data_IF_078489032629
#
_entry.id   IF_078489032629
#
_cell.length_a   1.000
_cell.length_b   1.000
_cell.length_c   1.000
_cell.angle_alpha   90.00
_cell.angle_beta   90.00
_cell.angle_gamma   90.00
#
_symmetry.space_group_name_H-M   'P 1'
#
loop_
_entity.id
_entity.type
_entity.pdbx_description
1 polymer ?
#
# COMPACT_ATOMS: atom_id res chain seq x y z
N UNK A 1 20.08 -7.78 -2.53
CA UNK A 1 18.68 -8.15 -1.81
C UNK A 1 18.55 -6.84 -1.89
N UNK A 2 17.09 -6.79 -1.78
CA UNK A 2 16.37 -5.77 -1.22
C UNK A 2 15.16 -5.53 -0.04
N UNK A 3 14.78 -5.41 0.41
CA UNK A 3 13.91 -4.74 2.05
C UNK A 3 13.39 -6.19 1.75
N UNK A 4 11.97 -7.30 2.30
CA UNK A 4 10.92 -7.64 2.45
C UNK A 4 9.32 -6.17 2.06
N UNK A 5 9.90 -5.36 2.55
CA UNK A 5 9.18 -4.18 2.62
C UNK A 5 8.74 -3.40 1.41
N UNK A 6 10.09 -3.75 0.44
CA UNK A 6 10.05 -3.08 -1.09
C UNK A 6 9.17 -4.08 -2.04
N UNK A 7 8.63 -3.21 -2.95
CA UNK A 7 7.67 -3.68 -3.86
C UNK A 7 8.47 -4.47 -4.94
N UNK A 8 7.73 -5.16 -5.39
CA UNK A 8 7.78 -6.19 -7.08
C UNK A 8 8.12 -4.74 -7.67
N UNK A 9 7.46 -3.63 -8.41
CA UNK A 9 7.68 -3.14 -9.41
C UNK A 9 9.09 -1.96 -9.05
N UNK A 10 9.38 -2.09 -7.91
CA UNK A 10 11.09 -1.45 -7.18
C UNK A 10 11.58 -2.33 -7.77
N UNK A 11 11.94 -3.71 -7.56
CA UNK A 11 13.26 -4.84 -7.89
C UNK A 11 13.10 -4.73 -9.28
N UNK A 12 12.03 -4.57 -9.73
CA UNK A 12 12.29 -4.63 -11.84
C UNK A 12 12.60 -3.40 -12.25
N UNK A 13 12.15 -2.26 -11.83
CA UNK A 13 13.08 -1.14 -12.00
C UNK A 13 14.40 -0.57 -11.60
N UNK A 14 14.52 -1.31 -10.75
CA UNK A 14 15.71 -1.81 -9.88
C UNK A 14 16.99 -2.47 -10.75
N UNK A 15 16.22 -3.46 -11.48
CA UNK A 15 16.97 -4.42 -12.28
C UNK A 15 17.20 -3.82 -13.46
N UNK A 16 15.91 -3.02 -14.17
CA UNK A 16 15.85 -2.07 -15.25
C UNK A 16 16.75 -0.87 -15.60
N UNK A 17 16.72 -0.71 -14.42
CA UNK A 17 18.10 1.11 -14.29
C UNK A 17 19.28 0.32 -14.65
N UNK A 18 19.52 -0.77 -13.93
CA UNK A 18 21.33 -1.05 -13.68
C UNK A 18 21.54 -1.76 -15.07
N UNK A 19 20.52 -2.70 -15.91
CA UNK A 19 20.63 -2.99 -17.52
C UNK A 19 21.21 -1.54 -18.05
N UNK A 20 20.27 -0.64 -17.86
CA UNK A 20 20.67 0.90 -18.92
C UNK A 20 21.78 1.32 -18.46
N UNK A 21 21.79 1.28 -17.23
CA UNK A 21 23.41 2.07 -17.01
C UNK A 21 24.40 0.78 -17.52
N UNK A 22 24.34 -0.10 -17.69
CA UNK A 22 25.23 -1.03 -18.36
C UNK A 22 25.33 -0.98 -20.16
N UNK A 23 24.56 -0.68 -20.55
CA UNK A 23 23.90 -0.62 -21.83
C UNK A 23 24.71 0.90 -22.50
N UNK A 24 24.86 1.95 -21.54
CA UNK A 24 25.22 2.89 -21.36
C UNK A 24 26.99 3.32 -21.65
N UNK A 25 27.69 2.05 -20.82
CA UNK A 25 28.94 1.88 -21.06
C UNK A 25 29.35 1.01 -22.07
N UNK A 26 28.58 0.06 -22.65
CA UNK A 26 28.38 -1.01 -23.94
C UNK A 26 29.02 -0.01 -25.45
N UNK A 27 28.20 1.28 -25.29
CA UNK A 27 28.36 1.93 -26.54
C UNK A 27 27.97 1.56 -27.67
N UNK A 28 27.42 0.18 -28.22
CA UNK A 28 26.79 -0.61 -29.06
C UNK A 28 25.19 0.10 -29.34
N UNK A 29 24.67 -0.39 -30.41
CA UNK A 29 23.15 -0.70 -30.11
C UNK A 29 22.39 -1.80 -28.99
N UNK A 30 21.88 -1.80 -28.30
CA UNK A 30 21.80 -2.41 -26.97
C UNK A 30 19.73 -2.72 -26.84
N UNK A 31 19.72 -4.04 -27.18
CA UNK A 31 17.83 -4.46 -27.21
C UNK A 31 18.04 -4.77 -25.36
N UNK A 32 16.96 -4.15 -24.20
CA UNK A 32 17.02 -4.69 -23.39
C UNK A 32 15.75 -5.26 -23.37
N UNK A 33 15.00 -6.46 -22.78
CA UNK A 33 14.06 -7.11 -22.64
C UNK A 33 13.59 -7.65 -21.63
N UNK A 34 12.61 -7.42 -21.37
CA UNK A 34 11.77 -7.04 -19.92
C UNK A 34 10.27 -7.25 -20.00
N UNK A 35 10.10 -8.12 -18.87
CA UNK A 35 8.33 -8.97 -18.39
C UNK A 35 7.84 -8.11 -17.90
N UNK A 36 8.09 -7.14 -17.39
CA UNK A 36 7.98 -6.00 -16.10
C UNK A 36 7.18 -4.84 -17.41
N UNK A 37 5.78 -5.00 -18.03
CA UNK A 37 5.35 -4.53 -18.57
C UNK A 37 4.99 -3.04 -17.49
N UNK A 38 4.56 -3.48 -16.25
CA UNK A 38 4.14 -1.99 -15.70
C UNK A 38 5.98 -1.39 -15.57
N UNK A 39 6.73 -1.69 -15.08
CA UNK A 39 8.38 -0.82 -15.76
C UNK A 39 8.34 -0.01 -16.69
N UNK A 40 7.95 -1.03 -18.16
CA UNK A 40 8.43 -0.43 -19.33
C UNK A 40 6.90 0.62 -19.23
N UNK A 41 5.94 0.98 -18.88
CA UNK A 41 5.04 1.38 -19.19
C UNK A 41 5.20 3.04 -18.20
N UNK A 42 5.76 2.64 -16.86
CA UNK A 42 6.53 3.69 -15.94
C UNK A 42 7.81 4.42 -16.64
N UNK A 43 8.37 4.10 -17.69
CA UNK A 43 9.79 4.69 -18.16
C UNK A 43 8.82 5.53 -19.44
N UNK A 44 7.79 5.54 -19.92
CA UNK A 44 7.13 6.01 -21.33
C UNK A 44 6.35 7.01 -20.24
N UNK A 45 6.11 7.52 -19.07
CA UNK A 45 5.26 8.48 -18.45
C UNK A 45 6.07 9.68 -18.75
N UNK A 46 5.14 10.73 -18.55
CA UNK A 46 5.90 12.09 -18.78
C UNK A 46 5.59 12.30 -17.10
N UNK A 47 4.86 11.42 -16.20
CA UNK A 47 4.39 12.53 -14.95
C UNK A 47 5.13 10.85 -14.30
N UNK A 48 6.69 10.96 -13.56
CA UNK A 48 6.97 9.99 -12.73
C UNK A 48 7.37 10.72 -11.14
N UNK A 49 6.77 9.80 -10.15
CA UNK A 49 6.95 10.27 -9.40
C UNK A 49 7.80 9.58 -8.00
N UNK A 50 8.50 8.04 -9.17
CA UNK A 50 8.75 7.64 -7.87
C UNK A 50 10.46 8.02 -8.32
N UNK A 51 11.36 8.15 -7.18
CA UNK A 51 13.16 8.78 -7.71
C UNK A 51 13.67 7.79 -8.40
N UNK A 52 13.29 6.13 -8.24
CA UNK A 52 13.81 5.09 -8.95
C UNK A 52 14.24 5.23 -10.90
N UNK A 53 12.70 5.22 -10.61
CA UNK A 53 11.64 5.48 -11.47
C UNK A 53 12.58 7.26 -12.78
N UNK A 54 12.60 8.16 -12.18
CA UNK A 54 13.25 9.19 -12.92
C UNK A 54 14.37 8.95 -13.34
N UNK A 55 15.20 8.51 -12.61
CA UNK A 55 16.70 8.03 -12.67
C UNK A 55 16.84 7.06 -13.52
N UNK A 56 16.56 6.22 -13.37
CA UNK A 56 16.47 4.88 -14.81
C UNK A 56 15.92 5.98 -16.07
N UNK A 57 14.75 6.85 -15.97
CA UNK A 57 14.21 7.50 -17.48
C UNK A 57 15.49 8.85 -17.45
N UNK A 58 16.00 8.77 -16.78
CA UNK A 58 17.30 10.56 -17.23
C UNK A 58 18.29 9.59 -17.56
N UNK A 59 19.13 8.27 -17.20
CA UNK A 59 19.96 7.27 -17.71
C UNK A 59 18.94 7.02 -18.68
N UNK A 60 18.48 6.22 -19.55
CA UNK A 60 18.27 5.83 -20.67
C UNK A 60 18.07 7.07 -22.07
N UNK A 61 17.75 8.18 -21.30
CA UNK A 61 17.95 9.46 -22.34
C UNK A 61 18.96 9.49 -23.06
N UNK A 62 20.09 8.98 -22.01
CA UNK A 62 21.33 9.67 -22.41
C UNK A 62 22.14 8.76 -23.65
N UNK A 63 21.45 7.93 -24.05
CA UNK A 63 21.55 7.07 -25.18
C UNK A 63 20.67 6.48 -25.80
N UNK A 64 20.45 6.96 -27.17
CA UNK A 64 19.13 6.66 -27.67
C UNK A 64 19.71 5.18 -28.56
N UNK A 65 20.74 4.77 -28.95
CA UNK A 65 21.00 3.45 -29.22
C UNK A 65 20.13 2.63 -28.37
N UNK A 66 19.46 2.68 -27.14
CA UNK A 66 19.49 1.35 -26.13
C UNK A 66 17.75 1.52 -26.59
N UNK A 67 17.23 -0.09 -26.85
CA UNK A 67 15.86 -0.54 -26.99
C UNK A 67 15.43 -0.96 -26.10
N UNK A 68 14.43 -0.79 -25.58
CA UNK A 68 13.36 -1.28 -24.47
C UNK A 68 12.63 -1.91 -24.97
N UNK A 69 12.42 -3.38 -25.17
CA UNK A 69 11.66 -4.75 -25.67
C UNK A 69 10.72 -5.11 -24.34
N UNK A 70 9.41 -5.56 -24.53
CA UNK A 70 8.57 -5.93 -23.99
C UNK A 70 8.53 -7.40 -23.98
N UNK A 71 8.81 -8.47 -23.17
CA UNK A 71 8.30 -10.07 -23.75
C UNK A 71 7.00 -10.45 -22.10
N UNK A 72 6.61 -11.33 -23.19
CA UNK A 72 5.59 -12.23 -22.33
C UNK A 72 6.84 -12.92 -20.72
N UNK A 73 6.35 -13.15 -19.90
CA UNK A 73 6.50 -13.76 -18.48
C UNK A 73 6.19 -15.37 -19.14
N UNK A 74 6.69 -16.19 -18.28
CA UNK A 74 6.73 -17.42 -18.47
C UNK A 74 6.04 -18.03 -18.99
N UNK A 75 6.66 -18.36 -20.38
CA UNK A 75 6.24 -18.78 -21.88
C UNK A 75 7.57 -19.17 -22.10
N UNK A 76 8.52 -19.93 -21.38
CA UNK A 76 10.20 -20.27 -21.94
C UNK A 76 10.83 -19.47 -22.63
N UNK A 77 11.50 -18.22 -22.62
CA UNK A 77 12.55 -17.45 -23.08
C UNK A 77 13.09 -17.58 -22.46
N UNK A 78 14.23 -18.71 -22.84
CA UNK A 78 15.89 -18.96 -22.25
C UNK A 78 16.05 -17.67 -21.51
N UNK A 79 16.29 -16.51 -22.01
CA UNK A 79 17.02 -15.29 -21.13
C UNK A 79 16.22 -14.81 -20.07
N UNK A 80 14.65 -14.86 -20.20
CA UNK A 80 13.97 -14.40 -19.09
C UNK A 80 14.37 -15.14 -18.08
N UNK A 81 14.12 -16.48 -18.37
CA UNK A 81 13.69 -17.68 -16.93
C UNK A 81 15.62 -17.43 -15.98
N UNK A 82 16.50 -17.20 -17.24
CA UNK A 82 17.75 -17.04 -16.39
C UNK A 82 17.30 -15.67 -15.64
N UNK A 83 16.83 -14.76 -16.00
CA UNK A 83 16.80 -13.62 -15.59
C UNK A 83 16.34 -13.69 -14.04
N UNK A 84 14.75 -14.56 -14.17
CA UNK A 84 14.17 -14.78 -12.93
C UNK A 84 14.63 -15.69 -12.13
N UNK A 85 15.48 -16.97 -12.61
CA UNK A 85 15.99 -17.23 -11.84
C UNK A 85 17.13 -16.48 -10.88
N UNK A 86 18.08 -15.51 -11.48
CA UNK A 86 18.82 -14.52 -11.01
C UNK A 86 18.09 -13.90 -9.71
N UNK A 87 17.02 -13.30 -10.20
CA UNK A 87 16.39 -12.75 -9.31
C UNK A 87 15.94 -13.13 -7.79
N UNK A 88 15.48 -14.49 -8.33
CA UNK A 88 15.17 -15.43 -6.76
C UNK A 88 16.45 -15.56 -6.10
N UNK A 89 17.37 -15.57 -6.48
CA UNK A 89 19.13 -16.20 -6.00
C UNK A 89 19.19 -14.54 -4.89
N UNK A 90 19.01 -13.36 -5.58
CA UNK A 90 19.39 -11.91 -5.32
C UNK A 90 18.58 -11.90 -4.14
N UNK A 91 17.27 -12.86 -3.71
CA UNK A 91 16.25 -12.20 -2.46
C UNK A 91 17.34 -13.37 -1.87
N UNK A 92 18.13 -14.14 -1.54
CA UNK A 92 19.21 -14.61 -0.64
C UNK A 92 20.14 -14.14 -0.48
N UNK A 93 21.30 -14.33 -1.77
CA UNK A 93 22.08 -13.92 -1.57
C UNK A 93 23.15 -12.52 -2.08
N UNK A 94 22.06 -12.20 -2.56
CA UNK A 94 22.03 -11.11 -3.58
C UNK A 94 22.86 -9.58 -2.28
N UNK A 95 23.54 -8.72 -2.72
CA UNK A 95 24.43 -7.48 -2.22
C UNK A 95 23.28 -6.79 -1.83
N UNK A 96 22.76 -6.24 -0.43
CA UNK A 96 21.89 -5.33 -0.02
C UNK A 96 21.90 -4.39 -0.79
N UNK A 97 20.73 -3.71 -1.08
CA UNK A 97 20.38 -2.72 -1.82
C UNK A 97 19.60 -1.42 -0.59
N UNK A 98 19.77 -0.25 -0.74
CA UNK A 98 18.90 0.56 0.21
C UNK A 98 18.22 1.36 -0.90
N UNK A 99 17.00 0.78 -1.19
CA UNK A 99 15.87 1.48 -1.78
C UNK A 99 14.78 1.71 -0.18
N UNK A 100 14.80 3.50 -0.44
CA UNK A 100 13.45 4.10 0.56
C UNK A 100 12.47 3.12 0.20
N UNK A 101 11.29 2.59 0.92
CA UNK A 101 10.25 2.31 1.27
C UNK A 101 9.14 2.48 0.24
N UNK A 102 8.49 2.22 -0.06
CA UNK A 102 7.07 2.35 -0.65
C UNK A 102 6.08 3.46 0.37
N UNK A 103 5.59 4.58 -0.33
CA UNK A 103 4.54 5.48 0.29
C UNK A 103 3.41 4.78 0.84
N UNK A 104 3.21 3.88 0.08
CA UNK A 104 1.87 2.88 0.20
C UNK A 104 2.37 2.03 1.72
N UNK A 105 3.31 1.49 1.52
CA UNK A 105 3.89 0.78 2.88
C UNK A 105 4.10 1.40 3.98
N UNK A 106 4.69 2.67 4.03
CA UNK A 106 4.88 3.84 5.02
C UNK A 106 3.35 4.48 5.91
N UNK A 107 2.29 4.56 4.84
CA UNK A 107 0.65 4.44 4.81
C UNK A 107 0.22 3.61 5.54
N UNK A 108 0.62 2.21 5.08
CA UNK A 108 -0.81 0.90 5.85
C UNK A 108 -0.06 0.14 6.79
N UNK A 109 1.64 0.34 6.74
CA UNK A 109 1.78 -0.70 8.10
C UNK A 109 2.65 0.71 8.98
N UNK A 110 2.83 1.72 8.94
CA UNK A 110 3.65 2.42 10.25
C UNK A 110 2.13 3.00 10.04
N UNK A 111 1.82 4.04 9.53
CA UNK A 111 0.50 5.44 10.25
C UNK A 111 -0.54 4.72 10.46
N UNK A 112 -1.26 3.84 9.69
CA UNK A 112 -2.33 3.30 10.00
C UNK A 112 -2.10 2.30 11.28
N UNK A 113 -1.24 1.71 11.36
CA UNK A 113 -1.12 0.45 12.54
C UNK A 113 -0.93 1.17 14.05
N UNK A 114 -0.07 2.58 13.74
CA UNK A 114 -0.12 3.72 14.82
C UNK A 114 -1.40 4.25 15.09
N UNK A 115 -2.16 4.62 14.08
CA UNK A 115 -3.18 5.07 14.37
C UNK A 115 -4.36 4.43 14.75
N UNK A 116 -4.39 3.48 14.11
CA UNK A 116 -5.20 2.53 14.67
C UNK A 116 -4.91 1.96 16.12
N UNK A 117 -3.75 1.59 16.92
CA UNK A 117 -3.24 1.53 18.00
C UNK A 117 -3.66 2.78 19.23
N UNK A 118 -3.43 3.68 18.89
CA UNK A 118 -3.45 5.02 19.60
C UNK A 118 -5.30 4.65 19.95
N UNK A 119 -6.07 4.93 18.24
CA UNK A 119 -7.79 5.03 18.95
C UNK A 119 -8.07 3.76 19.65
N UNK A 120 -7.24 2.84 19.34
CA UNK A 120 -7.30 1.46 20.58
C UNK A 120 -7.84 2.00 22.01
N UNK A 121 -6.29 2.11 22.63
CA UNK A 121 -6.00 2.90 23.88
C UNK A 121 -6.82 3.55 24.13
N UNK A 122 -7.28 5.04 23.29
CA UNK A 122 -8.48 5.88 23.92
C UNK A 122 -9.61 5.43 23.94
N UNK A 123 -10.20 4.14 23.23
CA UNK A 123 -11.18 3.59 22.93
C UNK A 123 -11.80 2.57 23.98
N UNK A 124 -10.44 1.58 24.87
CA UNK A 124 -10.16 1.15 25.77
C UNK A 124 -10.56 1.47 27.07
N UNK A 125 -9.89 2.68 27.39
CA UNK A 125 -9.59 3.57 28.34
C UNK A 125 -10.35 4.89 28.51
N UNK A 126 -11.27 5.28 27.53
CA UNK A 126 -12.41 6.24 27.35
C UNK A 126 -13.26 6.04 28.49
N UNK A 127 -13.94 7.48 28.95
CA UNK A 127 -15.15 7.45 29.71
C UNK A 127 -16.53 7.56 28.85
N UNK A 128 -16.60 8.05 27.82
CA UNK A 128 -18.24 8.25 27.07
C UNK A 128 -17.98 6.48 25.86
N UNK A 129 -19.17 6.91 25.51
CA UNK A 129 -19.35 5.93 23.96
C UNK A 129 -19.17 4.51 24.20
N UNK A 130 -19.35 3.80 25.82
CA UNK A 130 -18.99 2.58 26.29
C UNK A 130 -20.14 1.81 25.92
N UNK A 131 -21.14 2.23 25.56
CA UNK A 131 -22.38 1.28 25.23
C UNK A 131 -21.82 0.79 23.71
N UNK A 132 -21.53 1.59 22.63
CA UNK A 132 -20.80 1.33 21.44
C UNK A 132 -19.48 0.37 21.82
N UNK A 133 -18.69 0.67 22.46
CA UNK A 133 -17.31 -0.25 22.93
C UNK A 133 -17.80 -1.22 23.28
N UNK A 134 -19.09 -1.86 23.90
CA UNK A 134 -19.31 -3.25 24.17
C UNK A 134 -19.72 -4.06 23.02
N UNK A 135 -19.90 -3.35 21.67
CA UNK A 135 -20.83 -3.61 21.00
C UNK A 135 -19.62 -4.06 20.22
N UNK A 136 -18.68 -3.19 19.46
CA UNK A 136 -17.30 -2.79 19.10
C UNK A 136 -15.96 -2.69 19.49
N UNK A 137 -15.49 -3.58 20.58
CA UNK A 137 -14.27 -3.80 21.40
C UNK A 137 -13.20 -3.21 20.49
N UNK A 138 -12.98 -3.71 19.59
CA UNK A 138 -11.96 -3.51 18.50
C UNK A 138 -12.60 -2.81 17.29
N UNK A 139 -11.26 -1.66 17.38
CA UNK A 139 -11.43 -0.40 16.20
C UNK A 139 -10.73 -1.05 14.92
N UNK A 140 -11.62 -0.94 13.49
CA UNK A 140 -10.87 -0.87 12.57
C UNK A 140 -11.02 0.11 11.78
N UNK A 141 -10.45 0.63 10.72
CA UNK A 141 -10.28 0.97 9.26
C UNK A 141 -12.03 0.76 8.57
N UNK A 142 -12.67 -0.27 8.75
CA UNK A 142 -13.62 -0.88 8.18
C UNK A 142 -14.93 0.00 8.41
N UNK A 143 -15.57 0.22 7.64
CA UNK A 143 -17.07 0.74 7.67
C UNK A 143 -18.04 -0.55 8.10
N UNK A 144 -18.79 -0.16 9.36
CA UNK A 144 -20.09 -0.86 9.61
C UNK A 144 -20.79 -0.18 9.11
N UNK A 145 -21.96 -1.20 8.50
CA UNK A 145 -23.15 -1.39 7.52
C UNK A 145 -23.93 -1.15 8.32
N UNK A 146 -24.47 -0.28 9.43
CA UNK A 146 -25.26 -0.41 10.66
C UNK A 146 -26.76 0.72 9.92
N UNK A 147 -27.80 -0.07 9.99
CA UNK A 147 -28.95 0.45 9.72
C UNK A 147 -28.89 1.72 11.00
N UNK A 148 -29.97 2.78 10.38
CA UNK A 148 -30.08 4.31 11.57
C UNK A 148 -30.84 3.43 12.79
N UNK A 149 -31.73 1.97 12.68
CA UNK A 149 -32.44 2.10 14.20
C UNK A 149 -30.58 1.59 14.56
N UNK A 150 -30.00 0.34 14.20
CA UNK A 150 -28.50 -0.22 14.68
C UNK A 150 -27.92 0.85 15.38
N UNK A 151 -27.44 2.27 14.65
CA UNK A 151 -27.26 3.42 15.37
C UNK A 151 -27.74 3.99 16.41
N UNK A 152 -29.06 4.12 16.55
CA UNK A 152 -29.50 4.74 17.51
C UNK A 152 -29.42 4.01 18.59
N UNK A 153 -29.83 2.47 18.70
CA UNK A 153 -29.40 1.47 19.88
C UNK A 153 -28.67 1.55 19.89
N UNK A 154 -27.38 1.42 19.30
CA UNK A 154 -26.04 0.91 19.78
C UNK A 154 -25.27 2.27 20.86
N UNK A 155 -25.70 3.30 20.11
CA UNK A 155 -25.47 4.64 20.61
C UNK A 155 -26.05 5.19 22.07
N UNK A 156 -27.20 4.80 22.49
CA UNK A 156 -28.45 5.16 23.14
C UNK A 156 -29.12 6.55 22.15
N UNK A 157 -29.19 7.17 21.61
CA UNK A 157 -29.73 8.27 20.77
C UNK A 157 -30.32 8.30 19.63
N UNK A 158 -31.68 7.88 20.48
CA UNK A 158 -33.01 7.84 19.66
C UNK A 158 -34.05 8.08 20.77
N UNK A 159 -35.35 7.66 20.24
CA UNK A 159 -36.65 7.76 20.88
C UNK A 159 -36.93 6.93 21.95
N UNK A 160 -35.70 6.87 22.90
CA UNK A 160 -35.74 5.73 24.13
C UNK A 160 -36.41 7.40 25.27
N UNK A 161 -37.08 7.11 26.00
CA UNK A 161 -37.44 7.26 27.59
C UNK A 161 -36.11 8.15 28.08
N UNK A 162 -34.75 6.96 28.70
CA UNK A 162 -33.75 7.75 29.11
C UNK A 162 -32.96 8.90 28.12
N UNK A 163 -32.93 8.70 26.75
CA UNK A 163 -32.26 10.15 26.09
C UNK A 163 -33.45 11.38 25.94
N UNK A 164 -34.51 11.00 25.73
CA UNK A 164 -35.47 12.00 25.63
C UNK A 164 -35.43 13.04 27.35
N UNK A 165 -35.52 11.77 28.08
CA UNK A 165 -35.49 12.85 29.33
C UNK A 165 -34.18 13.66 29.32
N UNK A 166 -33.04 13.17 29.36
CA UNK A 166 -31.67 13.96 29.10
C UNK A 166 -31.74 15.20 28.65
N UNK A 167 -32.60 15.15 27.57
CA UNK A 167 -32.88 16.72 27.18
C UNK A 167 -34.17 17.22 27.10
N UNK A 168 -34.76 17.17 28.51
CA UNK A 168 -36.04 18.04 28.55
C UNK A 168 -37.28 17.66 28.27
N UNK A 169 -37.08 16.86 27.15
CA UNK A 169 -37.93 16.60 26.06
C UNK A 169 -38.94 15.44 26.70
N UNK A 170 -38.49 14.96 27.76
CA UNK A 170 -39.65 13.90 28.67
C UNK A 170 -39.97 13.78 30.27
N UNK A 171 -40.77 13.97 30.82
CA UNK A 171 -40.40 13.98 31.66
C UNK A 171 -39.93 13.08 32.80
N UNK A 172 -39.90 11.90 31.97
CA UNK A 172 -39.53 10.23 32.88
C UNK A 172 -38.50 9.46 32.01
N UNK A 173 -37.86 9.10 32.39
CA UNK A 173 -36.61 7.56 32.03
C UNK A 173 -37.26 6.26 31.95
N UNK A 174 -38.31 5.78 32.57
CA UNK A 174 -38.80 4.87 32.69
C UNK A 174 -39.78 4.08 31.07
N UNK A 175 -38.89 3.05 30.23
CA UNK A 175 -40.02 2.29 29.42
C UNK A 175 -41.06 2.10 30.02
N UNK A 176 -42.48 2.30 29.14
CA UNK A 176 -43.96 1.58 29.33
C UNK A 176 -43.85 0.25 29.38
N UNK A 177 -42.83 0.10 28.58
CA UNK A 177 -42.90 -1.39 28.14
C UNK A 177 -42.31 -2.96 29.33
N UNK A 178 -41.58 -1.96 30.44
CA UNK A 178 -41.34 -2.90 31.84
C UNK A 178 -40.34 -2.85 32.00
#
# INVERSE_FOLDING_TARGET
MLSPANTVFQAEMLSLKAAIEWANTANEDVNIWSDSESSLQALKSFNVKSKITQEAQMTLLENARIRLIWVKAHIGIKGNEIADTLAKEATTDGIPSSLPFPKSFLKKQQLLQLSLSRWQAEWDNGKTGRSVCSIVPKISNKQLHWSRECIQFATGHGPFPSYLKRFGLHSTDYCGCG
#
